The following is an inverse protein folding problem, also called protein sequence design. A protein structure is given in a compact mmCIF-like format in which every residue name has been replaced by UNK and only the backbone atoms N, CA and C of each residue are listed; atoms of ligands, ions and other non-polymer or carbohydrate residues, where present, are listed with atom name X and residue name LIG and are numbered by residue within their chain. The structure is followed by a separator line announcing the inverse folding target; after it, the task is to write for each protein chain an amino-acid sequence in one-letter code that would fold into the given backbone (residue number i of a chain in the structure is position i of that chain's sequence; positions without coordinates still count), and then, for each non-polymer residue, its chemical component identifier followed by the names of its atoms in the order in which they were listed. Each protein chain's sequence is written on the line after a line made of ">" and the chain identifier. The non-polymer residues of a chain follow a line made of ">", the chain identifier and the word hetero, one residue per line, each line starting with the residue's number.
data_IF_225368294679
#
_entry.id   IF_225368294679
#
_cell.length_a   1.000
_cell.length_b   1.000
_cell.length_c   1.000
_cell.angle_alpha   90.00
_cell.angle_beta   90.00
_cell.angle_gamma   90.00
#
_symmetry.space_group_name_H-M   'P 1'
#
loop_
_entity.id
_entity.type
_entity.pdbx_description
1 polymer ?
#
# COMPACT_ATOMS: atom_id res chain seq x y z
N UNK A 1 0.73 -14.49 -18.46
CA UNK A 1 -0.61 -14.14 -18.05
C UNK A 1 -0.28 -12.72 -18.12
N UNK A 2 -1.80 -12.00 -18.60
CA UNK A 2 -1.63 -10.88 -18.21
C UNK A 2 -3.07 -10.27 -17.39
N UNK A 3 -2.87 -9.19 -16.43
CA UNK A 3 -3.46 -9.38 -15.00
C UNK A 3 -3.34 -7.93 -14.41
N UNK A 4 -4.49 -7.31 -14.07
CA UNK A 4 -4.76 -5.63 -13.42
C UNK A 4 -4.62 -5.80 -12.34
N UNK A 5 -3.61 -5.77 -11.63
CA UNK A 5 -3.50 -5.39 -9.75
C UNK A 5 -4.38 -4.22 -9.96
N UNK A 6 -5.46 -3.97 -8.94
CA UNK A 6 -5.90 -3.09 -8.13
C UNK A 6 -5.61 -2.97 -6.61
N UNK A 7 -5.21 -1.84 -6.69
CA UNK A 7 -4.64 -1.36 -4.49
C UNK A 7 -6.20 -0.45 -4.08
N UNK A 8 -6.86 -0.61 -2.91
CA UNK A 8 -7.65 -0.23 -2.29
C UNK A 8 -7.15 0.60 -1.72
N UNK A 9 -6.12 1.17 -1.41
CA UNK A 9 -5.20 2.21 -0.99
C UNK A 9 -5.69 3.26 0.13
N UNK A 10 -6.90 3.07 0.49
CA UNK A 10 -7.80 3.40 1.68
C UNK A 10 -9.30 4.57 1.60
N UNK A 11 -9.38 4.67 2.68
CA UNK A 11 -10.45 5.33 3.19
C UNK A 11 -10.52 6.32 3.98
N UNK A 12 -11.19 7.21 4.59
CA UNK A 12 -10.84 8.09 5.62
C UNK A 12 -11.15 7.64 6.98
N UNK A 13 -10.08 6.55 7.75
CA UNK A 13 -10.09 6.10 8.61
C UNK A 13 -9.51 6.51 9.96
N UNK A 14 -10.31 6.69 10.99
CA UNK A 14 -9.58 7.47 12.09
C UNK A 14 -9.05 6.53 13.15
N UNK A 15 -8.88 5.10 13.05
CA UNK A 15 -8.59 4.20 14.41
C UNK A 15 -7.05 4.23 14.30
N UNK A 16 -6.17 4.99 13.21
CA UNK A 16 -4.87 5.17 14.03
C UNK A 16 -4.72 6.70 14.26
N UNK A 17 -5.73 7.53 14.51
CA UNK A 17 -5.54 8.72 15.01
C UNK A 17 -4.01 9.64 14.70
N UNK A 18 -3.49 9.86 15.47
CA UNK A 18 -2.53 11.24 15.32
C UNK A 18 -1.54 10.19 13.86
N UNK A 19 -1.51 9.36 13.90
CA UNK A 19 -0.07 8.55 13.20
C UNK A 19 -0.78 8.56 11.64
N UNK A 20 -2.14 8.67 11.31
CA UNK A 20 -2.21 8.85 10.27
C UNK A 20 -2.76 10.93 9.77
N UNK A 21 -2.98 11.00 10.83
CA UNK A 21 -3.56 12.93 10.54
C UNK A 21 -2.74 13.27 9.59
N UNK A 22 -1.38 12.90 9.43
CA UNK A 22 -0.48 13.85 8.32
C UNK A 22 0.03 12.83 7.20
N UNK A 23 -0.32 11.61 6.65
CA UNK A 23 -0.50 10.72 6.18
C UNK A 23 -1.80 9.73 5.93
N UNK A 24 -2.20 9.22 4.37
CA UNK A 24 -2.98 8.07 4.01
C UNK A 24 -1.99 6.67 4.83
N UNK A 25 -2.59 6.14 5.12
CA UNK A 25 -2.05 4.76 5.95
C UNK A 25 -1.05 3.99 4.90
N UNK A 26 -1.39 3.45 3.49
CA UNK A 26 -0.30 3.35 2.90
C UNK A 26 0.79 3.83 3.21
N UNK A 27 1.12 4.89 3.02
CA UNK A 27 2.20 5.59 3.21
C UNK A 27 2.77 5.49 4.53
N UNK A 28 2.57 5.01 5.63
CA UNK A 28 2.93 4.44 6.67
C UNK A 28 4.02 3.81 6.98
N UNK A 29 5.36 4.08 7.93
CA UNK A 29 6.21 3.27 7.95
C UNK A 29 6.37 1.65 8.21
N UNK A 30 6.74 1.41 7.76
CA UNK A 30 6.48 -0.43 8.34
C UNK A 30 8.28 -0.94 8.36
N UNK A 31 9.06 -1.17 9.44
CA UNK A 31 10.13 -1.94 9.47
C UNK A 31 11.39 -0.90 9.02
N UNK A 32 11.22 0.46 9.49
CA UNK A 32 12.31 1.49 9.81
C UNK A 32 12.64 2.03 8.06
N UNK A 33 12.46 0.89 7.29
CA UNK A 33 13.02 1.47 5.66
C UNK A 33 11.75 1.29 4.88
N UNK A 34 10.52 0.59 5.26
CA UNK A 34 9.56 0.52 3.94
C UNK A 34 8.47 1.56 4.50
N UNK A 35 7.06 1.02 3.59
CA UNK A 35 5.75 1.96 4.04
C UNK A 35 4.90 0.53 3.45
N UNK A 36 3.54 0.48 4.03
CA UNK A 36 2.73 -0.12 4.25
C UNK A 36 2.50 -0.63 2.32
N UNK A 37 2.33 0.18 1.55
CA UNK A 37 2.25 0.18 0.51
C UNK A 37 2.83 -1.06 -0.23
N UNK A 38 4.64 -1.04 0.05
CA UNK A 38 5.10 -1.57 -0.78
C UNK A 38 5.42 -2.57 -0.84
N UNK A 39 5.12 -3.79 0.49
CA UNK A 39 4.57 -4.81 0.66
C UNK A 39 3.17 -5.34 -0.45
N UNK A 40 2.46 -4.42 -1.17
CA UNK A 40 1.61 -5.10 -2.07
C UNK A 40 2.24 -4.95 -3.07
N UNK A 41 3.25 -3.79 -3.13
CA UNK A 41 3.52 -3.21 -4.55
C UNK A 41 4.82 -4.73 -5.18
N UNK A 42 5.57 -4.92 -3.61
CA UNK A 42 6.26 -6.23 -4.16
C UNK A 42 5.78 -7.22 -4.32
N UNK A 43 4.60 -8.05 -3.97
CA UNK A 43 3.77 -8.80 -4.02
C UNK A 43 3.42 -9.17 -5.52
N UNK A 44 2.31 -7.81 -6.18
CA UNK A 44 2.26 -7.93 -7.57
C UNK A 44 3.47 -8.47 -8.34
N UNK A 45 4.80 -7.66 -8.15
CA UNK A 45 5.74 -8.12 -9.11
C UNK A 45 6.35 -8.96 -8.76
N UNK A 46 6.74 -9.19 -7.31
CA UNK A 46 6.60 -11.05 -7.80
C UNK A 46 5.55 -11.66 -8.07
N UNK A 47 4.63 -11.80 -8.53
CA UNK A 47 3.55 -12.63 -9.20
C UNK A 47 3.25 -12.11 -10.60
N UNK A 48 4.16 -11.30 -11.05
CA UNK A 48 4.27 -11.19 -12.78
C UNK A 48 2.67 -9.73 -12.60
N UNK A 49 2.38 -9.31 -12.16
CA UNK A 49 1.41 -8.47 -11.99
C UNK A 49 1.82 -7.00 -12.18
N UNK A 50 2.37 -6.33 -13.48
CA UNK A 50 2.75 -5.49 -14.02
C UNK A 50 2.34 -3.90 -14.29
N UNK A 51 0.49 -4.07 -14.42
CA UNK A 51 -0.12 -3.03 -14.42
C UNK A 51 -0.69 -3.24 -12.99
N UNK A 52 -1.13 -1.63 -12.51
CA UNK A 52 -1.43 -1.44 -11.28
C UNK A 52 -2.05 -0.29 -11.15
N UNK A 53 -3.52 -0.44 -10.77
CA UNK A 53 -4.38 0.67 -10.74
C UNK A 53 -4.97 0.91 -9.12
#
# INVERSE_FOLDING_TARGET
>A
MKAVGIILAGGNNNRMGELSRKRAIPAMPVGGSFRCIDFVLSNMSNSHVQTVA
#
